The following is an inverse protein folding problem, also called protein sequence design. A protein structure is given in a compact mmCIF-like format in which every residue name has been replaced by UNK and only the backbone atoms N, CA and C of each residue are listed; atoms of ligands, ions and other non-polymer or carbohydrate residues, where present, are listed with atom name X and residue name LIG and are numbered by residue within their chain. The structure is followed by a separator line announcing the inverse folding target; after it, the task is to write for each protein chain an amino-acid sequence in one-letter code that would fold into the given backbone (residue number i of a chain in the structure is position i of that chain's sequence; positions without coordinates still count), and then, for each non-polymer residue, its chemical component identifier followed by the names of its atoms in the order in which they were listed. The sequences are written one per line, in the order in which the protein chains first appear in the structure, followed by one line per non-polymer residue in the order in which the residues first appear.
data_IF_157114868966
#
_entry.id   IF_157114868966
#
_cell.length_a   1.000
_cell.length_b   1.000
_cell.length_c   1.000
_cell.angle_alpha   90.00
_cell.angle_beta   90.00
_cell.angle_gamma   90.00
#
_symmetry.space_group_name_H-M   'P 1'
#
loop_
_entity.id
_entity.type
_entity.pdbx_description
1 polymer ?
#
# COMPACT_ATOMS: atom_id res chain seq x y z
N UNK A 1 -15.07 -38.94 11.67
CA UNK A 1 -14.90 -37.54 12.28
C UNK A 1 -14.41 -36.61 11.77
N UNK A 2 -14.72 -35.54 11.15
CA UNK A 2 -14.50 -34.27 10.09
C UNK A 2 -13.57 -33.33 10.93
N UNK A 3 -12.15 -33.15 11.24
CA UNK A 3 -11.73 -32.26 11.61
C UNK A 3 -11.13 -31.05 10.95
N UNK A 4 -11.63 -29.63 11.32
CA UNK A 4 -11.64 -28.81 10.21
C UNK A 4 -10.91 -27.97 10.16
N UNK A 5 -10.85 -27.98 8.37
CA UNK A 5 -10.44 -26.75 7.80
C UNK A 5 -10.17 -25.51 8.19
N UNK A 6 -9.06 -25.21 9.52
CA UNK A 6 -8.57 -23.96 9.15
C UNK A 6 -8.37 -22.34 8.84
N UNK A 7 -9.88 -22.19 8.12
CA UNK A 7 -9.76 -21.01 7.64
C UNK A 7 -8.61 -19.83 7.69
N UNK A 8 -7.45 -20.31 6.91
CA UNK A 8 -6.49 -18.83 7.40
C UNK A 8 -7.30 -17.31 7.22
N UNK A 9 -7.17 -16.77 8.36
CA UNK A 9 -7.56 -15.63 8.86
C UNK A 9 -6.53 -14.09 7.98
N UNK A 10 -7.45 -14.26 6.72
CA UNK A 10 -7.18 -13.22 6.14
C UNK A 10 -7.16 -12.15 6.80
N UNK A 11 -5.29 -11.27 6.67
CA UNK A 11 -5.76 -9.98 7.22
C UNK A 11 -6.45 -9.28 6.65
N UNK A 12 -8.07 -8.93 7.39
CA UNK A 12 -8.83 -7.71 6.87
C UNK A 12 -8.39 -6.96 7.23
N UNK A 13 -7.42 -5.71 6.57
CA UNK A 13 -7.40 -4.40 7.09
C UNK A 13 -8.47 -3.80 6.99
N UNK A 14 -9.92 -3.63 8.00
CA UNK A 14 -11.29 -2.86 7.99
C UNK A 14 -10.63 -1.14 8.15
N UNK A 15 -11.03 -0.37 6.49
CA UNK A 15 -10.60 1.13 6.94
C UNK A 15 -11.38 1.32 7.96
N UNK A 16 -10.98 2.21 8.73
CA UNK A 16 -11.23 2.87 10.17
C UNK A 16 -11.45 4.33 9.56
N UNK A 17 -12.61 4.81 8.80
CA UNK A 17 -13.01 6.11 8.83
C UNK A 17 -13.23 6.73 6.97
N UNK A 18 -13.31 7.52 6.94
CA UNK A 18 -13.21 8.75 5.67
C UNK A 18 -11.63 9.35 6.00
N UNK A 19 -11.26 8.97 4.88
CA UNK A 19 -10.01 9.56 3.88
C UNK A 19 -10.09 11.35 4.17
N UNK A 20 -9.89 11.87 5.17
CA UNK A 20 -9.54 13.54 5.59
C UNK A 20 -8.50 14.02 5.11
N UNK A 21 -8.35 15.26 3.95
CA UNK A 21 -7.50 15.64 3.70
C UNK A 21 -6.44 16.12 4.55
N UNK A 22 -5.33 16.34 5.15
CA UNK A 22 -4.68 16.80 6.53
C UNK A 22 -3.99 17.90 5.86
N UNK A 23 -4.31 19.46 5.68
CA UNK A 23 -3.63 20.52 5.34
C UNK A 23 -2.31 20.68 5.56
N UNK A 24 -1.75 19.82 6.64
CA UNK A 24 -0.55 19.91 7.18
C UNK A 24 0.71 18.71 6.10
N UNK A 25 -0.26 18.01 5.78
CA UNK A 25 0.31 17.23 5.17
C UNK A 25 0.59 16.87 3.57
N UNK A 26 1.44 17.75 3.09
CA UNK A 26 1.53 18.25 1.28
C UNK A 26 0.83 17.13 0.50
N UNK A 27 1.35 15.42 0.94
CA UNK A 27 1.03 14.77 -0.33
C UNK A 27 0.18 13.83 0.55
N UNK A 28 -0.59 13.19 -0.24
CA UNK A 28 -1.53 11.45 0.47
C UNK A 28 -0.71 10.55 0.96
N UNK A 29 -1.16 10.74 2.46
CA UNK A 29 -0.61 9.74 3.72
C UNK A 29 -1.28 8.32 3.64
N UNK A 30 -1.59 7.25 4.46
CA UNK A 30 -1.65 6.36 4.95
C UNK A 30 -1.80 6.17 6.45
N UNK A 31 -2.37 6.48 6.87
CA UNK A 31 -2.24 6.32 8.53
C UNK A 31 -1.97 4.21 8.79
N UNK A 32 -1.11 4.27 9.09
CA UNK A 32 -0.81 2.38 9.60
C UNK A 32 -1.05 2.53 11.20
N UNK A 33 -1.50 1.44 11.86
CA UNK A 33 -1.22 1.46 13.07
C UNK A 33 -1.80 -0.10 13.57
N UNK A 34 -0.69 -0.31 14.14
CA UNK A 34 -1.10 -1.85 15.10
C UNK A 34 -1.10 -1.95 16.49
N UNK A 35 -1.07 -2.51 17.25
CA UNK A 35 -1.39 -2.08 18.45
C UNK A 35 -0.44 -1.74 19.63
N UNK A 36 0.84 -1.15 19.12
CA UNK A 36 1.83 -0.72 19.54
C UNK A 36 1.80 0.61 18.87
N UNK A 37 2.19 1.33 17.91
CA UNK A 37 2.30 2.11 16.77
C UNK A 37 1.34 2.54 16.20
N UNK A 38 1.59 3.64 15.98
CA UNK A 38 0.88 4.52 14.85
C UNK A 38 2.26 4.67 14.20
N UNK A 39 2.00 4.90 12.72
CA UNK A 39 2.79 5.51 11.66
C UNK A 39 2.21 5.81 10.18
N UNK A 40 3.05 6.97 9.60
CA UNK A 40 2.25 7.46 8.67
C UNK A 40 3.22 6.55 7.55
N UNK A 41 2.47 6.15 6.35
CA UNK A 41 3.08 5.83 5.07
C UNK A 41 2.31 6.81 3.74
N UNK A 42 3.08 7.54 2.85
CA UNK A 42 3.45 8.30 2.00
C UNK A 42 2.83 7.63 1.07
N UNK A 43 2.33 7.99 -0.26
CA UNK A 43 1.76 7.24 -1.20
C UNK A 43 2.99 6.83 -2.25
N UNK A 44 3.80 7.57 -2.30
CA UNK A 44 5.10 7.47 -2.60
C UNK A 44 5.58 6.18 -2.23
N UNK A 45 6.08 5.84 -0.94
CA UNK A 45 6.36 4.61 -0.35
C UNK A 45 5.68 3.90 -1.02
N UNK A 46 4.02 3.52 -0.88
CA UNK A 46 3.64 2.49 -0.99
C UNK A 46 4.02 2.06 -2.51
N UNK A 47 4.33 3.11 -3.49
CA UNK A 47 4.37 2.97 -4.58
C UNK A 47 5.59 2.36 -5.25
N UNK A 48 6.92 2.43 -3.94
CA UNK A 48 7.75 1.88 -4.25
C UNK A 48 7.97 0.52 -3.86
N UNK A 49 6.89 0.38 -2.85
CA UNK A 49 6.92 -1.37 -2.88
C UNK A 49 5.88 -2.20 -3.31
N UNK A 50 5.17 -1.48 -4.13
CA UNK A 50 4.28 -2.11 -5.09
C UNK A 50 5.53 -2.88 -6.35
N UNK A 51 6.19 -1.14 -6.65
CA UNK A 51 7.44 -1.70 -8.05
C UNK A 51 8.44 -2.59 -7.37
N UNK A 52 9.07 -2.78 -6.26
CA UNK A 52 9.49 -4.12 -5.77
C UNK A 52 8.98 -5.30 -5.51
N UNK A 53 7.78 -5.31 -5.35
CA UNK A 53 6.82 -6.54 -5.29
C UNK A 53 6.64 -7.23 -6.36
N UNK A 54 6.45 -6.31 -7.40
CA UNK A 54 6.20 -6.52 -9.30
C UNK A 54 7.78 -7.31 -9.80
N UNK A 55 9.02 -6.61 -9.37
CA UNK A 55 10.06 -7.01 -9.29
C UNK A 55 10.39 -8.44 -8.85
N UNK A 56 9.99 -8.45 -8.07
CA UNK A 56 10.02 -9.44 -6.90
C UNK A 56 9.11 -10.99 -7.50
N UNK A 57 8.47 -10.74 -8.45
CA UNK A 57 7.15 -11.01 -8.74
C UNK A 57 5.94 -11.42 -8.22
N UNK A 58 5.96 -10.92 -7.32
CA UNK A 58 4.66 -11.15 -5.79
C UNK A 58 2.92 -10.49 -6.34
N UNK A 59 3.99 -9.53 -7.82
CA UNK A 59 2.58 -8.94 -7.45
C UNK A 59 3.06 -8.78 -9.28
N UNK A 60 1.22 -9.45 -10.38
CA UNK A 60 1.69 -9.31 -11.84
C UNK A 60 2.25 -8.08 -12.36
N UNK A 61 2.68 -8.34 -13.39
CA UNK A 61 3.85 -6.85 -14.59
C UNK A 61 2.39 -5.52 -14.59
N UNK A 62 2.88 -4.69 -14.37
CA UNK A 62 2.20 -3.47 -14.25
C UNK A 62 2.13 -3.10 -15.40
N UNK A 63 1.64 -2.42 -16.58
CA UNK A 63 2.10 -1.79 -17.60
C UNK A 63 3.25 -0.50 -17.58
N UNK A 64 4.31 -0.81 -18.34
CA UNK A 64 5.15 0.28 -17.60
C UNK A 64 4.62 1.95 -18.34
N UNK A 65 3.96 2.09 -18.97
CA UNK A 65 3.13 3.52 -19.27
C UNK A 65 2.46 3.94 -17.89
N UNK A 66 1.95 3.14 -17.06
CA UNK A 66 1.26 3.13 -16.11
C UNK A 66 2.71 3.74 -14.92
N UNK A 67 3.49 3.36 -14.68
CA UNK A 67 4.75 3.53 -14.41
C UNK A 67 5.65 4.83 -14.60
N UNK A 68 5.57 4.99 -15.97
CA UNK A 68 5.83 6.41 -16.43
C UNK A 68 4.84 7.76 -16.15
N UNK A 69 3.98 7.25 -15.98
CA UNK A 69 2.78 8.38 -16.04
C UNK A 69 2.76 8.47 -14.32
N UNK A 70 3.03 7.87 -13.23
CA UNK A 70 3.47 8.01 -12.28
C UNK A 70 4.73 9.17 -11.95
N UNK A 71 6.24 8.25 -12.80
CA UNK A 71 7.29 9.14 -12.72
C UNK A 71 7.12 10.77 -12.93
N UNK A 72 5.94 11.00 -12.95
CA UNK A 72 5.90 13.08 -13.77
C UNK A 72 5.55 13.10 -12.06
N UNK A 73 5.08 12.45 -11.41
CA UNK A 73 4.39 13.19 -10.12
C UNK A 73 5.15 12.84 -8.78
N UNK A 74 5.61 11.32 -8.88
CA UNK A 74 6.94 10.85 -7.70
C UNK A 74 8.12 10.23 -8.89
N UNK A 75 9.14 11.77 -9.13
CA UNK A 75 10.66 11.16 -9.50
C UNK A 75 10.97 10.55 -9.27
N UNK A 76 10.91 9.43 -7.67
CA UNK A 76 11.80 8.91 -7.18
C UNK A 76 11.45 7.09 -7.76
N UNK A 77 10.26 7.08 -8.40
CA UNK A 77 9.91 5.71 -8.74
C UNK A 77 10.57 5.43 -10.59
N UNK A 78 11.87 6.02 -10.63
CA UNK A 78 12.82 5.94 -11.58
C UNK A 78 13.30 4.71 -11.78
#
# INVERSE_FOLDING_TARGET
MRQQKKRTEHNLAIPEGMVKPCPELQQMHFVMQDNYHIFLLSLENILLCLREAEKHGEVPRINDEWWVILQSTFPCLR
#
